data_IF_068373370993
#
_entry.id   IF_068373370993
#
_cell.length_a   1.000
_cell.length_b   1.000
_cell.length_c   1.000
_cell.angle_alpha   90.00
_cell.angle_beta   90.00
_cell.angle_gamma   90.00
#
_symmetry.space_group_name_H-M   'P 1'
#
loop_
_entity.id
_entity.type
_entity.pdbx_description
1 polymer ?
#
# COMPACT_ATOMS: atom_id res chain seq x y z
N UNK A 1 23.93 11.95 -23.81
CA UNK A 1 23.97 13.11 -22.44
C UNK A 1 22.28 12.82 -21.83
N UNK A 2 21.85 12.33 -21.42
CA UNK A 2 20.39 12.05 -21.19
C UNK A 2 20.01 12.51 -19.76
N UNK A 3 19.50 14.33 -19.76
CA UNK A 3 19.01 15.19 -18.81
C UNK A 3 18.34 13.96 -17.92
N UNK A 4 18.66 13.74 -16.85
CA UNK A 4 17.82 13.48 -15.40
C UNK A 4 16.66 14.74 -15.61
N UNK A 5 15.40 14.69 -15.85
CA UNK A 5 13.95 15.11 -15.84
C UNK A 5 14.12 15.05 -14.27
N UNK A 6 14.56 16.45 -13.32
CA UNK A 6 14.27 16.93 -12.11
C UNK A 6 13.08 16.84 -11.64
N UNK A 7 12.78 15.83 -10.40
CA UNK A 7 11.51 16.41 -10.45
C UNK A 7 11.56 17.44 -9.39
N UNK A 8 10.46 18.69 -10.36
CA UNK A 8 10.54 19.97 -9.43
C UNK A 8 9.29 20.28 -8.52
N UNK A 9 9.55 19.92 -7.17
CA UNK A 9 8.20 19.93 -6.25
C UNK A 9 7.77 21.02 -5.83
N UNK A 10 8.31 22.10 -6.70
CA UNK A 10 8.22 23.98 -6.49
C UNK A 10 7.07 24.37 -6.64
N UNK A 11 6.01 23.72 -7.23
CA UNK A 11 5.37 24.54 -7.98
C UNK A 11 3.90 23.59 -8.03
N UNK A 12 3.51 22.56 -6.98
CA UNK A 12 2.23 21.89 -7.21
C UNK A 12 1.23 22.75 -6.20
N UNK A 13 0.03 23.40 -6.68
CA UNK A 13 -1.04 23.63 -5.55
C UNK A 13 -1.06 23.21 -4.31
N UNK A 14 -1.55 23.26 -3.51
CA UNK A 14 -2.44 22.84 -2.06
C UNK A 14 -3.44 21.65 -2.46
N UNK A 15 -2.98 20.77 -3.55
CA UNK A 15 -4.21 19.71 -3.82
C UNK A 15 -3.64 18.92 -2.20
N UNK A 16 -4.41 19.48 -1.76
CA UNK A 16 -4.80 18.75 -0.07
C UNK A 16 -4.94 17.25 -0.29
N UNK A 17 -3.92 16.40 0.33
CA UNK A 17 -4.17 15.22 0.53
C UNK A 17 -5.20 14.76 1.24
N UNK A 18 -5.55 15.66 2.32
CA UNK A 18 -6.89 15.47 2.93
C UNK A 18 -8.24 15.83 1.91
N UNK A 19 -8.34 16.23 0.47
CA UNK A 19 -9.29 15.88 -0.29
C UNK A 19 -9.64 14.31 -0.85
N UNK A 20 -8.18 14.04 -0.66
CA UNK A 20 -8.51 12.42 -1.46
C UNK A 20 -8.68 11.84 -0.02
N UNK A 21 -8.26 11.75 1.33
CA UNK A 21 -8.60 11.06 2.33
C UNK A 21 -9.87 11.27 2.92
N UNK A 22 -11.11 11.17 2.65
CA UNK A 22 -12.41 12.01 3.51
C UNK A 22 -12.72 10.80 4.96
N UNK A 23 -13.29 12.00 5.87
CA UNK A 23 -12.86 11.05 6.90
C UNK A 23 -12.37 10.87 7.69
N UNK A 24 -11.11 11.68 7.67
CA UNK A 24 -10.09 11.50 8.25
C UNK A 24 -9.41 12.75 8.87
N UNK A 25 -8.74 13.21 10.04
CA UNK A 25 -8.17 14.04 10.01
C UNK A 25 -6.47 13.67 9.92
N UNK A 26 -5.53 14.85 9.53
CA UNK A 26 -4.22 14.33 9.41
C UNK A 26 -3.71 14.24 10.38
N UNK A 27 -3.17 13.21 11.21
CA UNK A 27 -2.13 13.53 12.35
C UNK A 27 -0.81 14.53 11.90
N UNK A 28 -0.27 14.47 11.11
CA UNK A 28 0.67 15.58 10.22
C UNK A 28 0.56 15.89 9.41
N UNK A 29 1.25 17.07 9.03
CA UNK A 29 0.95 17.61 7.51
C UNK A 29 1.89 18.29 6.78
N UNK A 30 2.39 18.62 5.91
CA UNK A 30 3.51 19.10 4.72
C UNK A 30 3.21 19.62 4.04
N UNK A 31 4.07 20.65 3.02
CA UNK A 31 3.84 20.81 1.75
C UNK A 31 3.46 19.83 0.91
N UNK A 32 4.41 18.56 1.26
CA UNK A 32 4.37 17.39 0.31
C UNK A 32 3.48 16.32 0.18
N UNK A 33 2.75 16.21 1.73
CA UNK A 33 1.58 15.81 1.63
C UNK A 33 1.80 15.37 3.29
N UNK A 34 0.54 14.58 3.62
CA UNK A 34 0.06 14.14 5.15
C UNK A 34 0.50 12.66 5.26
N UNK A 35 0.17 12.77 6.64
CA UNK A 35 0.54 11.39 7.47
C UNK A 35 -0.85 10.79 8.89
N UNK A 36 -1.72 10.55 8.10
CA UNK A 36 -3.02 9.62 8.76
C UNK A 36 -2.37 8.52 9.95
N UNK A 37 -2.88 8.74 11.15
CA UNK A 37 -2.96 7.66 12.69
C UNK A 37 -4.03 6.75 12.50
N UNK A 38 -4.18 5.88 11.91
CA UNK A 38 -5.58 4.99 11.86
C UNK A 38 -5.06 3.58 11.02
N UNK A 39 -6.41 2.88 11.31
CA UNK A 39 -6.27 1.61 10.49
C UNK A 39 -6.03 1.76 8.93
N UNK A 40 -5.13 1.42 8.51
CA UNK A 40 -4.43 1.77 7.18
C UNK A 40 -5.93 0.69 6.16
N UNK A 41 -6.58 0.15 6.04
CA UNK A 41 -7.71 -0.96 5.40
C UNK A 41 -8.86 0.49 5.43
N UNK A 42 -9.08 0.57 6.47
CA UNK A 42 -9.97 1.74 7.05
C UNK A 42 -9.74 2.94 5.84
N UNK A 43 -8.80 3.69 6.23
CA UNK A 43 -8.07 4.86 5.47
C UNK A 43 -8.09 4.46 3.88
N UNK A 44 -7.46 3.34 3.54
CA UNK A 44 -8.27 2.98 1.73
C UNK A 44 -9.46 2.97 1.90
N UNK A 45 -10.44 2.59 2.39
CA UNK A 45 -11.78 2.75 1.80
C UNK A 45 -12.29 4.43 1.33
N UNK A 46 -11.73 5.45 2.08
CA UNK A 46 -11.71 6.68 2.03
C UNK A 46 -11.29 6.87 0.83
N UNK A 47 -10.43 6.20 0.29
CA UNK A 47 -9.77 6.94 -1.12
C UNK A 47 -10.82 6.71 -2.32
N UNK A 48 -10.89 7.61 -3.19
CA UNK A 48 -11.38 7.32 -4.43
C UNK A 48 -10.51 6.10 -5.58
N UNK A 49 -11.74 5.82 -6.49
CA UNK A 49 -11.28 4.43 -7.70
C UNK A 49 -10.40 5.28 -8.09
N UNK A 50 -9.39 4.52 -8.56
CA UNK A 50 -8.24 5.20 -9.72
C UNK A 50 -7.70 6.30 -9.67
N UNK A 51 -7.16 6.68 -8.22
CA UNK A 51 -6.88 8.42 -7.74
C UNK A 51 -5.37 8.24 -7.40
N UNK A 52 -4.76 6.72 -7.13
CA UNK A 52 -3.19 6.98 -6.43
C UNK A 52 -2.38 6.29 -7.98
N UNK A 53 -1.54 7.12 -8.06
CA UNK A 53 -0.81 6.31 -9.00
C UNK A 53 0.50 5.51 -8.02
N UNK A 54 0.94 5.28 -7.55
CA UNK A 54 1.92 4.43 -6.31
C UNK A 54 1.28 3.70 -4.84
N UNK A 55 1.28 2.98 -4.51
CA UNK A 55 1.04 2.16 -3.54
C UNK A 55 2.48 1.36 -3.30
N UNK A 56 3.38 1.81 -2.05
CA UNK A 56 4.44 1.09 -1.89
C UNK A 56 4.22 0.75 -0.35
N UNK A 57 4.34 -0.08 0.26
CA UNK A 57 4.70 -0.73 1.79
C UNK A 57 5.20 -2.11 1.61
N UNK A 58 5.32 -2.18 2.95
CA UNK A 58 6.12 -3.26 3.73
C UNK A 58 5.25 -3.95 4.89
N UNK A 59 4.06 -4.71 4.75
CA UNK A 59 3.26 -4.81 6.18
C UNK A 59 4.11 -5.85 6.99
N UNK A 60 3.62 -5.79 8.31
CA UNK A 60 4.10 -6.16 9.04
C UNK A 60 3.80 -8.20 8.82
N UNK A 61 4.97 -8.87 9.22
CA UNK A 61 4.76 -9.76 8.84
C UNK A 61 4.42 -10.55 9.97
N UNK A 62 2.77 -11.61 9.99
CA UNK A 62 2.24 -12.35 10.31
C UNK A 62 3.19 -13.57 11.56
N UNK A 63 4.86 -13.22 11.72
CA UNK A 63 5.59 -13.53 12.48
C UNK A 63 5.57 -13.53 13.47
N UNK A 64 4.26 -13.16 14.48
CA UNK A 64 3.91 -12.85 15.85
C UNK A 64 3.15 -14.57 16.56
N UNK A 65 4.14 -14.77 16.96
CA UNK A 65 4.23 -16.61 17.57
C UNK A 65 3.47 -17.84 17.01
N UNK A 66 4.92 -18.55 16.70
CA UNK A 66 5.14 -19.31 17.67
C UNK A 66 6.51 -19.99 17.19
N UNK A 67 7.62 -19.89 17.79
CA UNK A 67 8.50 -21.30 18.13
C UNK A 67 8.47 -21.71 18.78
N UNK A 68 7.63 -23.39 18.43
CA UNK A 68 7.90 -24.73 19.04
C UNK A 68 6.67 -25.33 18.66
N UNK A 69 7.17 -25.93 17.64
CA UNK A 69 6.48 -27.39 16.53
C UNK A 69 5.01 -26.54 15.88
N UNK A 70 5.15 -26.12 14.60
CA UNK A 70 3.64 -25.74 13.99
C UNK A 70 3.86 -24.38 13.18
N UNK A 71 4.05 -24.45 11.80
CA UNK A 71 3.82 -23.55 10.86
C UNK A 71 2.70 -23.17 10.99
N UNK A 72 2.81 -21.59 11.29
CA UNK A 72 1.90 -20.45 10.79
C UNK A 72 1.83 -20.68 9.32
N UNK A 73 0.45 -20.83 8.67
CA UNK A 73 0.18 -21.31 7.51
C UNK A 73 0.19 -20.33 6.79
N UNK A 74 0.99 -20.34 5.65
CA UNK A 74 1.44 -19.04 4.50
C UNK A 74 -0.57 -18.37 4.35
N UNK A 75 -1.31 -19.85 4.06
CA UNK A 75 -2.49 -19.29 3.68
C UNK A 75 -3.31 -18.43 4.47
N UNK A 76 -2.96 -18.02 5.69
CA UNK A 76 -3.72 -17.07 7.17
C UNK A 76 -2.94 -15.53 6.36
N UNK A 77 -1.75 -15.61 6.00
CA UNK A 77 -1.10 -14.28 6.12
C UNK A 77 -1.35 -13.83 4.47
N UNK A 78 -1.62 -14.39 3.07
CA UNK A 78 -2.42 -14.56 2.11
C UNK A 78 -3.90 -13.94 2.01
N UNK A 79 -4.65 -14.64 3.26
CA UNK A 79 -6.13 -14.28 3.89
C UNK A 79 -6.11 -13.03 4.40
N UNK A 80 -5.51 -12.75 5.05
CA UNK A 80 -5.63 -11.43 5.79
C UNK A 80 -5.03 -10.25 4.93
N UNK A 81 -4.16 -10.35 3.72
CA UNK A 81 -3.58 -9.77 2.98
C UNK A 81 -4.67 -9.10 1.62
N UNK A 82 -5.80 -10.20 1.56
CA UNK A 82 -6.45 -10.25 0.42
C UNK A 82 -7.24 -8.68 0.24
N UNK A 83 -7.82 -8.53 1.38
CA UNK A 83 -8.53 -6.90 1.80
C UNK A 83 -7.88 -6.17 1.18
N UNK A 84 -6.40 -5.95 1.73
CA UNK A 84 -5.74 -4.95 1.80
C UNK A 84 -5.06 -4.62 -0.48
N UNK A 85 -4.76 -5.83 -0.58
CA UNK A 85 -5.03 -6.09 -2.13
C UNK A 85 -6.64 -5.77 -2.70
N UNK A 86 -7.18 -5.90 -2.38
CA UNK A 86 -8.65 -5.65 -2.83
C UNK A 86 -8.45 -3.95 -3.08
N UNK A 87 -8.23 -3.22 -1.86
CA UNK A 87 -8.78 -1.96 -2.00
C UNK A 87 -7.43 -1.23 -2.40
N UNK A 88 -5.91 -1.39 -2.56
CA UNK A 88 -5.07 -1.12 -3.16
C UNK A 88 -5.33 -1.70 -4.98
N UNK A 89 -6.01 -2.26 -5.44
CA UNK A 89 -5.84 -2.59 -6.64
C UNK A 89 -7.48 -1.23 -7.31
N UNK A 90 -8.18 -1.44 -6.27
CA UNK A 90 -9.35 -0.15 -6.36
C UNK A 90 -8.74 1.00 -6.66
N UNK A 91 -7.78 1.94 -5.62
CA UNK A 91 -7.44 2.52 -5.84
C UNK A 91 -6.06 2.94 -6.96
N UNK A 92 -5.22 2.34 -7.09
CA UNK A 92 -4.69 2.57 -8.46
C UNK A 92 -5.13 2.79 -9.71
N UNK A 93 -4.75 3.41 -10.21
CA UNK A 93 -4.71 4.26 -11.13
C UNK A 93 -4.77 2.83 -12.66
N UNK A 94 -5.00 2.98 -13.91
CA UNK A 94 -4.98 2.20 -14.74
C UNK A 94 -3.45 1.71 -14.99
N UNK A 95 -2.34 2.91 -15.06
CA UNK A 95 -1.29 3.02 -14.91
C UNK A 95 -0.11 2.96 -14.45
N UNK A 96 -1.26 2.54 -12.44
CA UNK A 96 -0.26 2.66 -11.57
C UNK A 96 0.57 1.67 -11.38
N UNK A 97 0.98 1.52 -9.89
CA UNK A 97 1.72 0.62 -9.90
C UNK A 97 1.61 0.28 -7.90
N UNK A 98 2.13 -0.90 -7.89
CA UNK A 98 2.19 -1.70 -6.41
C UNK A 98 3.27 -1.98 -6.47
N UNK A 99 4.14 -1.48 -5.11
CA UNK A 99 5.44 -2.33 -5.01
C UNK A 99 4.84 -2.79 -3.48
N UNK A 100 5.22 -4.24 -3.13
CA UNK A 100 5.60 -4.71 -1.97
C UNK A 100 6.52 -5.30 -1.68
N UNK A 101 7.24 -4.41 -0.26
CA UNK A 101 8.39 -4.89 0.05
C UNK A 101 8.35 -6.40 1.06
N UNK A 102 8.28 -7.76 0.90
CA UNK A 102 8.09 -8.46 1.84
C UNK A 102 9.78 -9.03 2.10
N UNK A 103 10.21 -9.22 3.22
CA UNK A 103 11.55 -9.87 3.21
C UNK A 103 11.43 -11.49 2.95
N UNK A 104 12.35 -11.93 2.90
CA UNK A 104 12.32 -13.60 2.39
C UNK A 104 11.64 -14.46 3.38
N UNK A 105 10.60 -14.81 3.18
CA UNK A 105 9.85 -15.81 3.79
C UNK A 105 10.07 -17.69 4.28
N UNK A 106 11.23 -17.79 3.17
CA UNK A 106 11.56 -19.05 2.83
C UNK A 106 10.99 -19.27 1.87
N UNK A 107 10.28 -18.70 1.31
CA UNK A 107 9.30 -19.06 0.13
C UNK A 107 9.88 -18.45 -1.42
N UNK A 108 9.51 -18.61 -2.50
CA UNK A 108 9.97 -18.43 -3.81
C UNK A 108 8.05 -17.64 -4.12
N UNK A 109 8.74 -16.51 -4.56
CA UNK A 109 8.04 -15.47 -4.66
C UNK A 109 7.09 -16.39 -5.90
N UNK A 110 6.69 -16.91 -6.80
CA UNK A 110 6.02 -17.59 -7.35
C UNK A 110 4.63 -18.38 -7.24
N UNK A 111 4.86 -18.62 -5.43
CA UNK A 111 3.71 -19.26 -5.07
C UNK A 111 2.74 -18.14 -4.52
N UNK A 112 3.22 -16.77 -4.12
CA UNK A 112 1.78 -15.62 -4.10
C UNK A 112 1.48 -15.69 -5.22
N UNK A 113 0.30 -16.05 -5.28
CA UNK A 113 -0.79 -15.83 -6.45
C UNK A 113 -1.35 -15.02 -6.61
N UNK A 114 -0.79 -14.04 -7.16
CA UNK A 114 -0.54 -12.94 -7.63
C UNK A 114 -1.92 -12.80 -8.65
N UNK A 115 -2.77 -13.14 -8.97
CA UNK A 115 -4.13 -13.66 -10.05
C UNK A 115 -5.41 -12.96 -8.35
N UNK A 116 -4.94 -12.95 -7.28
CA UNK A 116 -5.66 -11.92 -6.50
C UNK A 116 -5.16 -10.80 -6.35
N UNK A 117 -4.40 -10.32 -7.08
CA UNK A 117 -4.28 -8.65 -7.11
C UNK A 117 -4.81 -8.57 -8.61
N UNK A 118 -4.37 -9.43 -9.63
CA UNK A 118 -4.82 -8.94 -11.67
C UNK A 118 -5.96 -9.17 -11.59
N UNK A 119 -7.24 -10.02 -11.08
CA UNK A 119 -8.44 -10.28 -11.27
C UNK A 119 -9.28 -9.72 -10.43
#
# INVERSE_FOLDING_TARGET
MTIQKTLDFSSKEKNSTTKLVNGFEPFYESNLGSIFHADSLDVMKSIPDNSVNLVFTSPPYALHFKKEYGNVCQKDYVEWFVDFAKEIKRILTEDGSFVLNIGALGIPVSQLDLSIILS
#
